data_IF_606606766568
#
_entry.id   IF_606606766568
#
_cell.length_a   1.000
_cell.length_b   1.000
_cell.length_c   1.000
_cell.angle_alpha   90.00
_cell.angle_beta   90.00
_cell.angle_gamma   90.00
#
_symmetry.space_group_name_H-M   'P 1'
#
loop_
_entity.id
_entity.type
_entity.pdbx_description
1 polymer ?
#
# COMPACT_ATOMS: atom_id res chain seq x y z
N UNK A 1 -3.87 7.89 -33.19
CA UNK A 1 -2.20 7.85 -32.91
C UNK A 1 -1.83 6.53 -31.70
N UNK A 2 -1.76 5.39 -32.38
CA UNK A 2 -1.17 4.38 -32.17
C UNK A 2 -0.25 4.17 -31.02
N UNK A 3 -0.56 4.25 -29.83
CA UNK A 3 0.72 3.99 -28.58
C UNK A 3 0.62 2.60 -28.61
N UNK A 4 1.40 1.96 -29.18
CA UNK A 4 1.89 0.73 -29.16
C UNK A 4 2.91 0.34 -27.79
N UNK A 5 2.12 0.66 -26.82
CA UNK A 5 2.81 -0.31 -25.54
C UNK A 5 2.33 -1.58 -26.09
N UNK A 6 3.49 -2.36 -26.62
CA UNK A 6 3.45 -3.93 -26.76
C UNK A 6 3.42 -3.85 -25.28
N UNK A 7 2.55 -5.22 -24.44
CA UNK A 7 2.97 -5.22 -22.84
C UNK A 7 4.42 -6.51 -23.63
N UNK A 8 5.43 -6.32 -23.71
CA UNK A 8 6.41 -6.74 -23.01
C UNK A 8 6.38 -7.16 -21.89
N UNK A 9 6.33 -8.57 -22.01
CA UNK A 9 6.79 -9.36 -20.47
C UNK A 9 7.40 -8.84 -19.99
N UNK A 10 7.23 -7.74 -18.60
CA UNK A 10 8.70 -6.87 -17.68
C UNK A 10 9.51 -7.78 -17.20
N UNK A 11 10.51 -8.57 -17.74
CA UNK A 11 11.11 -9.52 -17.20
C UNK A 11 11.92 -8.88 -16.05
N UNK A 12 11.41 -9.21 -14.44
CA UNK A 12 11.51 -8.71 -13.45
C UNK A 12 12.71 -9.42 -12.72
N UNK A 13 13.80 -10.62 -12.95
CA UNK A 13 14.85 -11.14 -12.84
C UNK A 13 15.88 -10.06 -12.79
N UNK A 14 16.40 -9.54 -13.73
CA UNK A 14 17.42 -8.35 -13.89
C UNK A 14 17.26 -7.13 -12.40
N UNK A 15 16.13 -6.83 -12.50
CA UNK A 15 16.19 -5.80 -10.97
C UNK A 15 16.23 -6.47 -9.85
N UNK A 16 15.43 -7.46 -9.92
CA UNK A 16 15.40 -8.69 -8.73
C UNK A 16 16.93 -8.57 -8.08
N UNK A 17 18.02 -9.14 -9.67
CA UNK A 17 19.32 -9.82 -9.16
C UNK A 17 19.93 -8.09 -8.87
N UNK A 18 19.73 -7.18 -9.24
CA UNK A 18 21.05 -5.68 -8.95
C UNK A 18 20.27 -5.61 -7.81
N UNK A 19 19.03 -5.46 -7.16
CA UNK A 19 18.67 -4.97 -5.44
C UNK A 19 19.50 -5.74 -4.85
N UNK A 20 19.75 -6.84 -4.86
CA UNK A 20 20.51 -8.15 -3.91
C UNK A 20 21.93 -7.86 -4.61
N UNK A 21 22.31 -7.45 -5.74
CA UNK A 21 23.82 -7.51 -5.89
C UNK A 21 24.29 -5.85 -5.59
N UNK A 22 23.20 -5.11 -5.08
CA UNK A 22 23.89 -3.54 -4.05
C UNK A 22 23.79 -3.91 -3.00
N UNK A 23 23.40 -5.35 -2.35
CA UNK A 23 23.05 -5.42 -0.71
C UNK A 23 21.58 -5.27 -0.34
N UNK A 24 20.71 -4.86 -1.19
CA UNK A 24 18.93 -4.90 -1.02
C UNK A 24 18.84 -5.90 -0.64
N UNK A 25 18.20 -6.64 0.66
CA UNK A 25 18.31 -7.74 0.96
C UNK A 25 16.92 -7.84 1.27
N UNK A 26 15.86 -7.23 1.55
CA UNK A 26 14.33 -6.96 1.35
C UNK A 26 13.51 -6.10 0.86
N UNK A 27 12.67 -5.78 0.15
CA UNK A 27 11.68 -4.60 -0.67
C UNK A 27 10.66 -4.73 -0.09
N UNK A 28 9.60 -3.50 -0.09
CA UNK A 28 8.89 -3.41 0.20
C UNK A 28 7.97 -3.35 -1.33
N UNK A 29 6.91 -3.93 -2.09
CA UNK A 29 6.07 -3.58 -2.85
C UNK A 29 5.02 -3.26 -2.64
N UNK A 30 4.71 -1.83 -2.37
CA UNK A 30 3.23 -0.89 -2.31
C UNK A 30 2.59 -0.80 -3.11
N UNK A 31 2.69 -1.76 -4.78
CA UNK A 31 1.47 -1.73 -5.46
C UNK A 31 1.59 -3.12 -6.52
N UNK A 32 1.72 -4.26 -5.45
CA UNK A 32 1.92 -5.24 -5.87
C UNK A 32 0.97 -6.36 -6.79
N UNK A 33 1.25 -6.56 -8.20
CA UNK A 33 0.49 -7.69 -8.73
C UNK A 33 0.66 -8.85 -8.20
N UNK A 34 -0.26 -9.82 -8.81
CA UNK A 34 -0.22 -11.50 -8.77
C UNK A 34 0.80 -11.72 -9.03
N UNK A 35 1.66 -11.49 -10.59
CA UNK A 35 2.73 -11.96 -11.06
C UNK A 35 4.19 -11.51 -10.02
N UNK A 36 3.79 -10.85 -8.91
CA UNK A 36 4.57 -10.58 -7.76
C UNK A 36 4.72 -11.79 -6.79
N UNK A 37 3.47 -11.89 -6.36
CA UNK A 37 3.52 -13.54 -5.82
C UNK A 37 4.27 -14.64 -6.04
N UNK A 38 4.08 -14.73 -7.39
CA UNK A 38 4.98 -16.02 -8.56
C UNK A 38 6.84 -15.41 -8.10
N UNK A 39 6.94 -14.12 -8.66
CA UNK A 39 8.21 -14.19 -8.00
C UNK A 39 8.75 -14.30 -7.12
N UNK A 40 8.10 -13.82 -6.12
CA UNK A 40 8.38 -14.11 -4.36
C UNK A 40 8.51 -15.55 -4.18
N UNK A 41 7.47 -16.66 -4.52
CA UNK A 41 7.64 -17.97 -4.55
C UNK A 41 8.76 -18.77 -4.80
N UNK A 42 9.42 -17.76 -6.47
CA UNK A 42 10.69 -18.55 -7.10
C UNK A 42 12.01 -18.17 -6.56
N UNK A 43 11.54 -17.10 -5.59
CA UNK A 43 12.88 -16.74 -4.59
C UNK A 43 12.71 -17.48 -3.69
N UNK A 44 11.90 -17.89 -3.00
CA UNK A 44 11.79 -18.75 -1.51
C UNK A 44 12.12 -19.85 -1.87
N UNK A 45 11.98 -20.59 -3.07
CA UNK A 45 12.30 -21.95 -3.30
C UNK A 45 14.07 -21.81 -4.08
N UNK A 46 14.88 -20.95 -4.55
CA UNK A 46 15.70 -20.72 -4.43
C UNK A 46 15.48 -20.76 -6.46
N UNK A 47 14.69 -20.72 -7.00
CA UNK A 47 14.33 -21.04 -8.22
C UNK A 47 15.01 -19.47 -9.13
N UNK A 48 15.24 -18.16 -8.30
CA UNK A 48 15.49 -16.68 -8.23
C UNK A 48 16.53 -16.43 -7.50
N UNK A 49 17.21 -15.58 -8.14
CA UNK A 49 17.87 -14.59 -7.21
C UNK A 49 17.41 -13.50 -6.97
N UNK A 50 16.62 -13.07 -6.11
CA UNK A 50 16.88 -11.49 -5.48
C UNK A 50 15.94 -11.46 -4.18
N UNK A 51 16.14 -10.40 -3.39
CA UNK A 51 15.56 -9.54 -2.28
C UNK A 51 13.81 -10.40 -1.49
N UNK A 52 14.14 -10.53 -0.45
CA UNK A 52 13.10 -10.82 0.72
C UNK A 52 12.10 -9.81 -0.26
N UNK A 53 10.88 -10.25 -0.56
CA UNK A 53 9.45 -9.17 -1.38
C UNK A 53 8.36 -9.48 -0.13
N UNK A 54 7.68 -8.26 1.05
CA UNK A 54 7.02 -7.73 1.11
C UNK A 54 5.74 -7.49 0.16
N UNK A 55 4.91 -7.58 0.16
CA UNK A 55 4.11 -7.54 -1.02
C UNK A 55 2.62 -6.61 -0.53
N UNK A 56 2.52 -5.69 -0.43
CA UNK A 56 1.19 -5.03 -0.25
C UNK A 56 0.29 -4.38 -1.65
N UNK A 57 -1.02 -4.81 -1.45
CA UNK A 57 -1.93 -4.93 -2.81
C UNK A 57 -2.45 -3.12 -2.41
N UNK A 58 -2.58 -2.87 -3.70
CA UNK A 58 -3.06 -1.26 -3.60
C UNK A 58 -4.83 -1.19 -3.48
N UNK A 59 -5.56 -0.41 -2.47
CA UNK A 59 -7.32 -0.14 -2.37
C UNK A 59 -7.43 1.27 -2.16
N UNK A 60 -8.25 1.73 -3.54
CA UNK A 60 -8.58 3.12 -3.93
C UNK A 60 -9.73 3.48 -4.43
N UNK A 61 -10.64 4.56 -4.11
CA UNK A 61 -11.65 4.90 -4.91
C UNK A 61 -12.36 4.74 -6.31
N UNK A 62 -13.32 4.08 -6.41
CA UNK A 62 -13.38 3.83 -7.81
C UNK A 62 -13.24 5.14 -8.60
N UNK A 63 -12.63 4.88 -9.74
CA UNK A 63 -12.55 5.86 -11.49
C UNK A 63 -11.63 6.88 -10.55
N UNK A 64 -10.73 7.29 -10.01
CA UNK A 64 -10.47 8.73 -8.86
C UNK A 64 -9.06 8.58 -9.46
N UNK A 65 -8.37 7.46 -9.17
CA UNK A 65 -6.57 7.47 -9.35
C UNK A 65 -5.96 6.11 -10.39
N UNK A 66 -5.13 5.29 -9.65
CA UNK A 66 -5.19 4.36 -10.34
C UNK A 66 -5.83 3.50 -10.68
N UNK A 67 -5.88 3.20 -12.29
CA UNK A 67 -7.35 1.98 -12.51
C UNK A 67 -6.31 0.92 -11.89
N UNK A 68 -7.25 0.13 -12.66
CA UNK A 68 -7.03 -2.05 -12.19
C UNK A 68 -6.06 -2.06 -13.27
N UNK A 69 -4.86 -2.89 -13.51
CA UNK A 69 -5.24 -3.53 -12.36
C UNK A 69 -3.63 -2.98 -11.16
N UNK A 70 -3.26 -1.87 -11.41
CA UNK A 70 -2.68 -1.12 -10.61
C UNK A 70 -3.64 -0.79 -9.08
N UNK A 71 -4.43 -0.96 -8.76
CA UNK A 71 -5.21 -0.51 -7.62
C UNK A 71 -6.53 -1.56 -7.84
N UNK A 72 -6.87 -1.97 -6.74
CA UNK A 72 -8.45 -2.37 -6.42
C UNK A 72 -9.79 -1.14 -6.21
N UNK A 73 -10.41 -1.45 -7.08
CA UNK A 73 -11.44 -0.38 -6.57
C UNK A 73 -12.14 -0.94 -6.06
N UNK A 74 -12.75 -0.08 -4.66
CA UNK A 74 -13.81 -0.22 -4.52
C UNK A 74 -14.88 1.29 -3.93
N UNK A 75 -16.09 0.81 -4.05
CA UNK A 75 -17.22 1.94 -4.39
C UNK A 75 -18.14 2.14 -2.67
N UNK A 76 -17.81 1.09 -2.01
CA UNK A 76 -18.70 1.02 -0.78
C UNK A 76 -17.91 -0.01 0.46
N UNK A 77 -18.31 0.30 1.49
CA UNK A 77 -17.64 -0.67 2.46
C UNK A 77 -17.61 -2.11 2.97
N UNK A 78 -18.64 -2.49 2.09
CA UNK A 78 -18.55 -4.01 1.53
C UNK A 78 -17.50 -4.58 0.93
N UNK A 79 -17.73 -3.63 -0.49
CA UNK A 79 -16.40 -3.97 -1.51
C UNK A 79 -15.02 -3.77 -1.11
N UNK A 80 -14.84 -3.05 0.18
CA UNK A 80 -14.30 -2.64 0.82
C UNK A 80 -13.34 -3.79 1.55
N UNK A 81 -14.33 -4.68 2.27
CA UNK A 81 -14.47 -5.65 3.71
C UNK A 81 -13.78 -6.75 2.47
N UNK A 82 -14.56 -7.11 1.01
CA UNK A 82 -14.43 -8.00 0.46
C UNK A 82 -12.60 -8.23 -0.05
N UNK A 83 -12.44 -6.84 -0.62
CA UNK A 83 -11.00 -6.53 -1.08
C UNK A 83 -9.94 -7.50 -0.23
N UNK A 84 -10.04 -7.02 0.83
CA UNK A 84 -9.00 -6.90 1.85
C UNK A 84 -9.10 -8.82 2.33
N UNK A 85 -10.49 -8.92 2.71
CA UNK A 85 -10.47 -10.56 2.77
C UNK A 85 -9.82 -11.22 1.50
N UNK A 86 -10.02 -11.39 0.16
CA UNK A 86 -9.48 -11.89 -1.10
C UNK A 86 -7.88 -11.11 -1.26
N UNK A 87 -7.32 -9.83 -0.68
CA UNK A 87 -5.87 -10.20 -0.57
C UNK A 87 -5.48 -10.93 0.16
N UNK A 88 -5.71 -11.62 1.64
CA UNK A 88 -5.22 -11.92 2.26
C UNK A 88 -5.29 -13.70 1.57
N UNK A 89 -6.41 -13.85 1.00
CA UNK A 89 -6.61 -15.67 0.89
C UNK A 89 -5.35 -15.61 -0.30
N UNK A 90 -5.35 -14.45 -1.66
CA UNK A 90 -4.15 -14.31 -2.17
C UNK A 90 -2.94 -14.62 -1.81
N UNK A 91 -2.54 -14.13 -0.59
CA UNK A 91 -1.14 -14.09 -0.14
C UNK A 91 -0.40 -13.18 0.35
N UNK A 92 -0.91 -11.49 -0.27
CA UNK A 92 -0.28 -10.66 0.00
C UNK A 92 -0.08 -10.30 1.40
N UNK A 93 1.07 -9.33 1.90
CA UNK A 93 1.58 -9.38 3.15
C UNK A 93 1.00 -8.07 3.89
N UNK A 94 0.48 -7.13 2.91
CA UNK A 94 0.02 -6.04 3.83
C UNK A 94 -1.52 -5.11 2.39
N UNK A 95 -2.12 -4.39 3.50
CA UNK A 95 -2.60 -3.59 2.31
C UNK A 95 -2.24 -2.20 2.11
N UNK A 96 -2.34 -1.36 0.81
CA UNK A 96 -2.29 0.14 0.89
C UNK A 96 -3.49 0.69 0.66
N UNK A 97 -3.89 1.49 1.56
CA UNK A 97 -4.92 2.56 1.46
C UNK A 97 -3.98 3.82 0.35
N UNK A 98 -5.23 4.06 -0.29
CA UNK A 98 -4.98 5.54 -1.38
C UNK A 98 -5.87 6.48 -0.62
N UNK A 99 -6.03 7.74 -1.93
CA UNK A 99 -6.37 9.06 -1.28
C UNK A 99 -7.83 9.42 -1.75
N UNK A 100 -8.25 8.54 -2.38
CA UNK A 100 -9.91 8.52 -2.78
C UNK A 100 -10.77 8.07 -2.45
N UNK A 101 -10.71 6.62 -0.84
CA UNK A 101 -11.30 5.76 -0.63
C UNK A 101 -12.31 7.17 0.28
N UNK A 102 -13.30 6.68 0.39
CA UNK A 102 -14.51 7.38 1.10
C UNK A 102 -14.42 6.85 3.00
N UNK A 103 -14.76 7.30 3.80
CA UNK A 103 -14.71 7.31 5.31
C UNK A 103 -14.80 6.10 5.54
N UNK A 104 -15.80 5.27 5.23
CA UNK A 104 -16.87 4.00 5.40
C UNK A 104 -15.56 2.71 5.36
N UNK A 105 -15.60 3.10 3.80
CA UNK A 105 -14.46 2.12 3.17
C UNK A 105 -13.15 2.02 4.02
N UNK A 106 -12.87 3.31 3.97
CA UNK A 106 -11.45 2.96 5.21
C UNK A 106 -11.45 2.64 5.87
N UNK A 107 -12.25 2.68 7.35
CA UNK A 107 -12.69 2.08 8.47
C UNK A 107 -12.63 0.81 8.68
N UNK A 108 -13.83 0.27 7.15
CA UNK A 108 -14.00 -0.72 7.23
C UNK A 108 -12.20 -1.72 6.55
N UNK A 109 -11.91 -0.93 5.92
CA UNK A 109 -10.13 -1.78 5.47
C UNK A 109 -9.90 -2.09 7.00
N UNK A 110 -9.71 -1.03 7.81
CA UNK A 110 -8.38 -0.79 8.93
C UNK A 110 -9.09 -2.14 9.68
N UNK A 111 -10.81 -2.27 10.02
CA UNK A 111 -11.03 -2.73 10.89
C UNK A 111 -10.75 -4.62 10.62
N UNK A 112 -11.04 -4.43 9.04
CA UNK A 112 -11.12 -5.91 8.69
C UNK A 112 -9.32 -6.35 8.21
N UNK A 113 -8.22 -5.67 8.14
CA UNK A 113 -7.19 -6.23 8.32
C UNK A 113 -6.58 -6.14 9.10
N UNK A 114 -6.58 -5.56 10.07
CA UNK A 114 -6.37 -5.46 11.70
C UNK A 114 -6.63 -6.97 12.16
N UNK A 115 -8.22 -7.62 12.08
CA UNK A 115 -8.86 -8.96 11.86
C UNK A 115 -8.09 -9.88 11.72
N UNK A 116 -7.86 -9.79 10.50
CA UNK A 116 -6.54 -10.74 9.43
C UNK A 116 -5.47 -10.91 9.52
N UNK A 117 -4.82 -9.90 10.87
CA UNK A 117 -3.31 -9.75 10.91
C UNK A 117 -2.59 -9.32 10.15
N UNK A 118 -3.73 -8.30 9.13
CA UNK A 118 -2.98 -7.52 7.88
C UNK A 118 -2.91 -6.12 8.66
N UNK A 119 -1.01 -5.39 8.50
CA UNK A 119 -0.66 -4.42 8.27
C UNK A 119 -1.14 -3.41 7.14
N UNK A 120 -1.58 -2.27 7.53
CA UNK A 120 -2.14 -1.01 6.26
C UNK A 120 -1.49 -0.29 6.44
N UNK A 121 -0.14 0.09 5.40
CA UNK A 121 -0.09 1.11 4.96
C UNK A 121 -0.41 2.48 3.83
N UNK A 122 -0.06 3.08 3.53
CA UNK A 122 -0.48 4.16 2.59
C UNK A 122 -0.73 5.79 3.10
N UNK A 123 -1.70 6.02 2.07
CA UNK A 123 -2.13 7.90 2.19
C UNK A 123 -2.74 8.09 3.32
N UNK A 124 -2.91 9.41 3.52
CA UNK A 124 -4.12 9.57 4.53
C UNK A 124 -5.27 10.08 3.34
N UNK A 125 -6.47 9.11 3.15
CA UNK A 125 -7.31 9.34 2.20
C UNK A 125 -8.16 10.71 2.36
N UNK A 126 -8.30 11.46 1.60
CA UNK A 126 -8.95 12.89 1.49
C UNK A 126 -10.33 12.99 2.13
N UNK A 127 -10.86 11.70 2.70
CA UNK A 127 -12.50 11.78 3.01
C UNK A 127 -11.82 11.87 5.17
N UNK A 128 -10.66 11.73 5.03
CA UNK A 128 -10.28 11.37 6.79
C UNK A 128 -9.44 12.44 6.75
N UNK A 129 -8.58 12.64 8.13
CA UNK A 129 -7.82 13.47 8.74
C UNK A 129 -5.93 12.71 9.10
N UNK A 130 -5.38 13.14 9.40
CA UNK A 130 -3.81 12.75 9.43
C UNK A 130 -4.55 12.33 11.09
N UNK A 131 -4.98 12.72 12.11
CA UNK A 131 -5.51 12.20 13.60
C UNK A 131 -6.53 11.16 13.08
N UNK A 132 -7.67 11.17 12.77
CA UNK A 132 -8.34 9.46 12.18
C UNK A 132 -7.20 8.63 12.01
N UNK A 133 -6.35 9.12 11.22
CA UNK A 133 -5.33 7.57 10.19
C UNK A 133 -4.85 7.32 11.53
N UNK A 134 -4.13 8.12 12.39
CA UNK A 134 -3.40 7.60 13.49
C UNK A 134 -4.03 6.81 14.49
N UNK A 135 -5.14 7.53 14.46
CA UNK A 135 -6.06 6.86 15.48
C UNK A 135 -5.95 5.47 15.21
N UNK A 136 -6.98 5.15 14.33
CA UNK A 136 -7.36 4.46 13.66
C UNK A 136 -6.59 3.09 13.83
N UNK A 137 -4.96 3.33 13.54
CA UNK A 137 -4.17 2.36 14.06
C UNK A 137 -3.50 1.93 12.79
N UNK A 138 -3.11 2.57 11.31
CA UNK A 138 -2.52 2.26 10.25
C UNK A 138 -1.15 2.73 10.58
N UNK A 139 -0.42 1.56 10.27
CA UNK A 139 0.97 1.50 10.53
C UNK A 139 1.68 2.09 10.17
N UNK A 140 1.75 2.58 8.51
CA UNK A 140 2.14 3.52 8.18
C UNK A 140 1.74 4.34 7.19
N UNK A 141 2.06 5.88 7.36
CA UNK A 141 2.04 6.39 6.56
C UNK A 141 2.73 6.67 5.36
N UNK A 142 2.25 6.57 4.29
CA UNK A 142 3.29 6.03 2.87
C UNK A 142 3.51 7.94 2.48
N UNK A 143 5.13 8.35 2.13
CA UNK A 143 4.98 9.58 1.75
C UNK A 143 5.09 10.75 2.59
N UNK A 144 6.26 11.23 2.77
CA UNK A 144 6.23 12.71 3.74
C UNK A 144 5.55 13.86 3.74
N UNK A 145 4.97 13.98 2.43
CA UNK A 145 3.81 15.20 1.63
C UNK A 145 2.51 14.55 2.30
N UNK A 146 2.23 13.27 2.85
CA UNK A 146 0.87 13.06 2.95
C UNK A 146 0.35 13.50 4.46
N UNK A 147 0.78 14.08 5.30
CA UNK A 147 0.59 14.90 6.47
C UNK A 147 0.32 16.23 6.10
N UNK A 148 1.03 16.80 4.95
CA UNK A 148 2.18 18.04 4.23
C UNK A 148 0.22 18.50 3.73
N UNK A 149 -0.59 17.53 3.04
CA UNK A 149 -1.69 17.61 2.41
C UNK A 149 -2.63 18.50 3.29
N UNK A 150 -2.59 18.17 4.39
CA UNK A 150 -3.40 19.23 5.38
C UNK A 150 -2.82 20.09 6.45
N UNK A 151 -1.41 20.39 6.25
CA UNK A 151 -0.80 21.29 6.61
C UNK A 151 -1.54 22.77 6.86
N UNK A 152 -2.57 23.34 5.84
CA UNK A 152 -2.82 24.57 5.94
C UNK A 152 -3.90 24.33 6.84
N UNK A 153 -4.59 23.53 7.12
CA UNK A 153 -6.45 22.97 8.25
C UNK A 153 -4.90 22.86 9.66
N UNK A 154 -3.91 23.16 9.71
CA UNK A 154 -3.50 22.59 11.28
C UNK A 154 -2.51 24.02 11.64
N UNK A 155 -2.77 23.87 12.79
CA UNK A 155 -1.91 25.04 13.67
C UNK A 155 0.03 24.51 13.72
N UNK A 156 1.19 25.25 13.78
CA UNK A 156 2.59 25.04 13.86
C UNK A 156 2.39 23.60 15.32
N UNK A 157 1.53 23.87 16.36
CA UNK A 157 1.34 22.60 17.57
C UNK A 157 1.19 21.82 16.97
N UNK A 158 -0.48 21.93 16.13
CA UNK A 158 -0.35 20.18 15.76
C UNK A 158 0.03 19.60 14.59
N UNK A 159 0.76 20.03 13.91
CA UNK A 159 2.26 20.20 13.16
C UNK A 159 3.24 19.40 13.28
N UNK A 160 3.71 19.85 14.74
CA UNK A 160 4.54 19.57 15.72
C UNK A 160 3.94 17.94 16.37
N UNK A 161 2.93 17.95 16.77
CA UNK A 161 2.19 16.91 17.55
C UNK A 161 2.19 15.36 16.63
N UNK A 162 1.66 16.21 15.77
CA UNK A 162 1.98 14.96 14.62
C UNK A 162 3.14 14.30 13.87
N UNK A 163 3.86 15.46 13.64
CA UNK A 163 5.58 14.70 13.27
C UNK A 163 5.89 13.98 14.51
N UNK A 164 5.62 14.14 15.77
CA UNK A 164 6.10 13.72 16.69
C UNK A 164 5.74 12.26 16.74
N UNK A 165 4.65 11.61 16.61
CA UNK A 165 3.83 10.55 16.81
C UNK A 165 3.87 9.94 15.67
N UNK A 166 4.43 10.22 14.01
CA UNK A 166 5.10 9.70 13.22
C UNK A 166 6.35 9.40 13.72
N UNK A 167 7.07 9.67 13.96
CA UNK A 167 8.30 9.73 14.31
C UNK A 167 8.30 8.50 15.89
N UNK A 168 7.44 8.42 16.26
CA UNK A 168 7.31 7.42 17.01
C UNK A 168 6.97 6.16 16.68
N UNK A 169 5.90 6.23 16.23
CA UNK A 169 5.64 5.14 15.31
C UNK A 169 6.28 3.79 14.28
N UNK A 170 7.21 4.74 13.96
CA UNK A 170 8.57 4.12 12.92
C UNK A 170 9.91 3.18 14.20
N UNK A 171 9.47 3.45 15.34
CA UNK A 171 10.43 2.66 16.15
C UNK A 171 9.87 1.59 16.70
#
# INVERSE_FOLDING_TARGET
PDSKFKEEEIDFSDILFLYTAHGITTIEVMSAFPEHILLREKIKRNEMIGPRMILSRMIDGAGKAWPPPISTWVNNADEAKQAVVEMHRQGYDRVKVYSFLDRASYDTIIVTAKRLGMPVDGHVPVSTSVEHVVSSGQNMIAHPEEPMKFAKSYTPEQINYYSSLIAKGNT
#
